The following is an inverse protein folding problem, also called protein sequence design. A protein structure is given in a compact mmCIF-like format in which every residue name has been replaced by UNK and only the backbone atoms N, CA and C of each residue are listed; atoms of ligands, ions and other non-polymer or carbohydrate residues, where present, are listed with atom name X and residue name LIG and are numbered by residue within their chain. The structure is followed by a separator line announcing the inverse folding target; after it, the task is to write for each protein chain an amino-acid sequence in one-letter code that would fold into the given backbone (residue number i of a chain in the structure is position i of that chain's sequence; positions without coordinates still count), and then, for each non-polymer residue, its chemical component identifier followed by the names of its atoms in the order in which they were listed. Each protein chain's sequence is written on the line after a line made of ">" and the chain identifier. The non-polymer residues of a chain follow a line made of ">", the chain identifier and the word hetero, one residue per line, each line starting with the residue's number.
data_IF_455005810661
#
_entry.id   IF_455005810661
#
_cell.length_a   1.000
_cell.length_b   1.000
_cell.length_c   1.000
_cell.angle_alpha   90.00
_cell.angle_beta   90.00
_cell.angle_gamma   90.00
#
_symmetry.space_group_name_H-M   'P 1'
#
loop_
_entity.id
_entity.type
_entity.pdbx_description
1 polymer ?
#
# COMPACT_ATOMS: atom_id res chain seq x y z
N UNK A 1 1.52 2.09 7.00
CA UNK A 1 1.86 1.03 7.49
C UNK A 1 0.99 1.41 9.20
N UNK A 2 1.01 0.92 10.02
CA UNK A 2 -0.07 1.29 11.47
C UNK A 2 0.41 0.61 12.44
N UNK A 3 1.15 0.60 13.50
CA UNK A 3 1.52 -0.20 14.50
C UNK A 3 2.35 -1.76 13.85
N UNK A 4 3.08 -1.46 13.42
CA UNK A 4 3.94 -2.27 12.22
C UNK A 4 3.22 -3.34 11.42
N UNK A 5 1.88 -2.81 11.30
CA UNK A 5 1.03 -3.54 10.51
C UNK A 5 0.74 -2.49 8.96
N UNK A 6 0.43 -3.85 7.72
CA UNK A 6 0.10 -3.11 6.23
C UNK A 6 -1.28 -2.97 6.33
N UNK A 7 -1.85 -1.98 5.49
CA UNK A 7 -2.87 -1.62 5.03
C UNK A 7 -3.61 -2.01 3.64
N UNK A 8 -4.65 -2.79 3.51
CA UNK A 8 -4.83 -2.99 2.22
C UNK A 8 -5.94 -3.15 1.30
N UNK A 9 -6.08 -2.80 0.20
CA UNK A 9 -7.32 -2.50 -0.23
C UNK A 9 -7.90 -4.13 -1.35
N UNK A 10 -9.03 -3.81 -0.84
CA UNK A 10 -10.02 -4.92 -1.39
C UNK A 10 -10.15 -4.16 -2.99
N UNK A 11 -9.63 -5.06 -3.79
CA UNK A 11 -9.79 -4.29 -5.35
C UNK A 11 -11.38 -4.50 -5.47
N UNK A 12 -12.09 -3.28 -6.40
CA UNK A 12 -13.40 -4.03 -7.06
C UNK A 12 -12.87 -5.19 -7.36
N UNK A 13 -14.60 -5.83 -7.92
CA UNK A 13 -14.81 -7.37 -8.71
C UNK A 13 -14.96 -6.75 -10.10
N UNK A 14 -13.72 -7.62 -10.78
CA UNK A 14 -13.45 -7.01 -12.19
C UNK A 14 -12.65 -6.32 -12.40
N UNK A 15 -11.94 -6.68 -13.83
CA UNK A 15 -11.25 -5.83 -14.21
C UNK A 15 -9.35 -7.28 -14.22
N UNK A 16 -8.60 -5.85 -13.78
CA UNK A 16 -7.25 -6.82 -13.93
C UNK A 16 -7.08 -6.88 -12.30
N UNK A 17 -6.52 -7.80 -11.69
CA UNK A 17 -6.56 -8.33 -10.28
C UNK A 17 -7.95 -8.16 -9.67
N UNK A 18 -9.17 -7.84 -10.60
CA UNK A 18 -10.06 -7.99 -9.16
C UNK A 18 -10.12 -8.86 -8.06
N UNK A 19 -10.63 -7.72 -7.33
CA UNK A 19 -10.68 -8.95 -5.71
C UNK A 19 -9.65 -9.22 -5.20
N UNK A 20 -8.71 -9.33 -5.80
CA UNK A 20 -7.24 -9.69 -4.95
C UNK A 20 -6.84 -8.39 -3.61
N UNK A 21 -6.66 -8.58 -3.03
CA UNK A 21 -6.05 -7.39 -1.57
C UNK A 21 -4.60 -7.05 -2.61
N UNK A 22 -4.43 -5.48 -2.23
CA UNK A 22 -3.65 -4.70 -2.84
C UNK A 22 -3.05 -3.51 -2.08
N UNK A 23 -1.95 -3.04 -2.00
CA UNK A 23 -1.69 -1.75 -1.59
C UNK A 23 -2.51 -0.50 -2.18
N UNK A 24 -2.44 0.35 -1.63
CA UNK A 24 -3.45 1.49 -2.20
C UNK A 24 -2.61 1.96 -2.88
N UNK A 25 -3.07 2.19 -3.97
CA UNK A 25 -2.89 2.87 -5.29
C UNK A 25 -3.62 3.51 -6.26
N UNK A 26 -3.16 4.59 -6.76
CA UNK A 26 -4.44 5.39 -7.53
C UNK A 26 -3.66 5.78 -8.90
N UNK A 27 -4.32 5.95 -10.00
CA UNK A 27 -3.53 6.38 -11.44
C UNK A 27 -2.64 7.99 -10.87
N UNK A 28 -1.50 7.93 -11.54
CA UNK A 28 -0.64 8.82 -11.41
C UNK A 28 0.41 8.67 -10.60
N UNK A 29 1.62 10.13 -10.50
CA UNK A 29 2.43 9.47 -9.26
C UNK A 29 2.34 11.10 -8.44
N UNK A 30 1.92 11.14 -7.58
CA UNK A 30 2.01 12.03 -6.24
C UNK A 30 3.14 12.68 -5.38
N UNK A 31 3.49 13.36 -5.16
CA UNK A 31 4.10 14.35 -4.31
C UNK A 31 3.83 13.86 -3.09
N UNK A 32 5.33 14.08 -2.09
CA UNK A 32 4.78 13.83 -0.48
C UNK A 32 3.88 14.12 -0.04
N UNK A 33 4.01 15.47 -0.57
CA UNK A 33 2.89 16.80 -0.25
C UNK A 33 1.42 16.20 -0.12
N UNK A 34 1.31 15.81 -2.00
CA UNK A 34 0.04 15.70 -2.39
C UNK A 34 -0.32 13.97 -1.51
N UNK A 35 0.44 13.56 -1.25
CA UNK A 35 0.40 11.75 -0.38
C UNK A 35 -0.34 12.41 0.95
N UNK A 36 0.57 12.82 1.55
CA UNK A 36 -0.02 13.88 2.74
C UNK A 36 -1.74 14.05 2.62
N UNK A 37 -1.81 15.49 1.79
CA UNK A 37 -3.07 16.08 1.61
C UNK A 37 -4.14 14.99 1.50
N UNK A 38 -3.74 13.88 0.54
CA UNK A 38 -4.83 12.70 0.04
C UNK A 38 -5.20 11.94 1.13
N UNK A 39 -4.11 11.70 2.27
CA UNK A 39 -4.43 10.77 3.72
C UNK A 39 -5.15 11.34 4.14
N UNK A 40 -5.51 12.82 4.71
CA UNK A 40 -5.88 13.88 5.40
C UNK A 40 -7.25 13.77 4.85
N UNK A 41 -7.27 14.40 3.56
CA UNK A 41 -8.95 14.61 3.42
C UNK A 41 -9.36 13.28 3.23
N UNK A 42 -8.98 11.63 3.48
CA UNK A 42 -9.24 10.65 4.20
C UNK A 42 -9.62 9.99 5.58
N UNK A 43 -9.40 11.46 6.29
CA UNK A 43 -8.97 11.44 7.57
C UNK A 43 -8.13 10.37 7.80
N UNK A 44 -6.92 10.06 7.74
CA UNK A 44 -5.72 9.62 7.74
C UNK A 44 -4.47 10.18 8.21
N UNK A 45 -4.35 10.49 9.28
CA UNK A 45 -3.12 11.22 9.98
C UNK A 45 -1.93 10.53 9.41
N UNK A 46 -0.91 11.32 8.95
CA UNK A 46 0.33 10.61 8.18
C UNK A 46 1.59 10.95 9.48
N UNK A 47 2.56 10.01 10.12
CA UNK A 47 3.64 10.70 10.91
C UNK A 47 4.69 10.67 9.60
N UNK A 48 5.37 10.05 8.93
CA UNK A 48 6.13 9.93 8.30
C UNK A 48 5.69 9.21 6.73
N UNK A 49 6.45 10.05 5.74
CA UNK A 49 6.28 9.22 4.39
C UNK A 49 7.77 8.72 3.90
N UNK A 50 8.07 7.71 3.72
CA UNK A 50 9.02 7.69 2.64
C UNK A 50 9.18 6.86 1.41
N UNK A 51 9.84 7.55 0.23
CA UNK A 51 9.91 6.75 -0.89
C UNK A 51 10.53 5.75 -1.55
N UNK A 52 9.76 4.34 -1.79
CA UNK A 52 9.91 2.99 -2.06
C UNK A 52 10.90 2.91 -3.58
N UNK A 53 11.22 1.88 -3.73
CA UNK A 53 11.85 1.68 -5.07
C UNK A 53 10.69 1.77 -5.97
N UNK A 54 11.03 2.54 -7.24
CA UNK A 54 10.24 2.37 -8.10
C UNK A 54 9.92 1.04 -8.88
N UNK A 55 8.84 0.64 -9.56
CA UNK A 55 8.90 -0.59 -9.72
C UNK A 55 7.57 -0.82 -11.45
N UNK A 56 8.16 -1.51 -12.35
CA UNK A 56 7.47 -2.27 -13.30
C UNK A 56 6.96 -3.27 -13.37
N UNK A 57 5.63 -3.35 -13.78
CA UNK A 57 4.90 -4.80 -13.61
C UNK A 57 4.59 -4.82 -14.78
N UNK A 58 4.22 -5.86 -15.63
CA UNK A 58 4.28 -6.15 -17.16
C UNK A 58 2.87 -7.25 -16.92
N UNK A 59 1.60 -7.14 -17.48
CA UNK A 59 0.50 -7.94 -17.64
C UNK A 59 0.32 -8.23 -19.33
N UNK A 60 -0.01 -9.09 -20.06
CA UNK A 60 -0.20 -9.61 -21.25
C UNK A 60 -0.44 -8.41 -22.23
N UNK A 61 -0.97 -7.36 -21.78
CA UNK A 61 -1.21 -6.20 -22.56
C UNK A 61 -1.21 -4.66 -22.11
N UNK A 62 -0.61 -4.70 -20.92
CA UNK A 62 -0.81 -3.52 -20.38
C UNK A 62 0.42 -3.45 -19.19
N UNK A 63 1.19 -2.65 -19.22
CA UNK A 63 2.63 -2.19 -18.34
C UNK A 63 2.05 -0.96 -17.27
N UNK A 64 2.31 -1.77 -15.89
CA UNK A 64 2.31 -0.06 -14.68
C UNK A 64 4.31 0.04 -14.44
N UNK A 65 3.93 1.35 -14.18
CA UNK A 65 5.00 1.94 -14.04
C UNK A 65 4.70 2.78 -12.31
N UNK A 66 5.37 1.98 -11.67
CA UNK A 66 4.83 2.42 -10.00
C UNK A 66 5.81 3.25 -9.31
N UNK A 67 5.18 3.92 -8.89
CA UNK A 67 5.64 4.89 -7.98
C UNK A 67 5.38 4.28 -6.24
N UNK A 68 5.99 4.26 -5.18
CA UNK A 68 5.44 3.51 -4.45
C UNK A 68 6.40 4.69 -2.87
N UNK A 69 5.32 4.33 -2.31
CA UNK A 69 5.40 5.68 -0.56
C UNK A 69 5.27 4.81 0.53
N UNK A 70 6.53 3.86 1.17
CA UNK A 70 5.97 3.82 2.94
C UNK A 70 5.45 5.13 3.08
N UNK A 71 3.97 5.40 3.93
CA UNK A 71 3.57 6.26 4.67
C UNK A 71 3.00 5.77 5.94
N UNK A 72 3.65 6.12 7.41
CA UNK A 72 2.97 5.53 8.34
C UNK A 72 1.91 6.69 9.01
N UNK A 73 1.48 6.01 9.73
CA UNK A 73 -0.34 6.29 9.87
C UNK A 73 0.15 6.65 11.66
N UNK A 74 -0.59 7.92 11.69
CA UNK A 74 -0.57 8.47 13.26
C UNK A 74 -2.04 8.37 14.01
N UNK A 75 -2.08 7.42 15.22
CA UNK A 75 -3.52 7.09 15.42
C UNK A 75 -4.68 6.39 14.79
N UNK A 76 -5.96 6.10 14.96
CA UNK A 76 -6.69 5.24 14.06
C UNK A 76 -6.99 5.01 12.86
N UNK A 77 -7.08 4.05 12.26
CA UNK A 77 -7.68 4.41 10.39
C UNK A 77 -9.51 4.64 10.68
N UNK A 78 -10.02 5.41 9.60
CA UNK A 78 -11.34 5.21 9.53
C UNK A 78 -11.78 4.03 8.88
N UNK A 79 -13.07 3.97 9.27
CA UNK A 79 -13.70 1.97 8.86
C UNK A 79 -13.26 1.62 7.50
N UNK A 80 -13.59 2.74 6.89
CA UNK A 80 -13.66 2.51 4.79
C UNK A 80 -11.56 2.38 4.55
N UNK A 81 -10.73 2.55 5.52
CA UNK A 81 -9.58 2.67 4.89
C UNK A 81 -8.88 1.16 4.55
N UNK A 82 -9.80 0.27 4.59
CA UNK A 82 -9.11 -1.24 4.17
C UNK A 82 -9.34 -2.18 5.45
N UNK A 83 -8.50 -3.36 4.92
CA UNK A 83 -7.94 -4.62 5.88
C UNK A 83 -6.77 -4.66 6.46
N UNK A 84 -6.06 -4.28 7.85
CA UNK A 84 -5.34 -4.30 8.32
C UNK A 84 -4.60 -5.67 8.34
N UNK A 85 -3.42 -6.11 8.02
CA UNK A 85 -2.42 -7.21 8.24
C UNK A 85 -0.93 -7.15 9.18
N UNK A 86 -0.61 -7.84 10.05
CA UNK A 86 0.25 -7.98 10.38
C UNK A 86 1.31 -8.70 9.92
N UNK A 87 2.70 -8.23 9.67
CA UNK A 87 3.85 -9.20 9.14
C UNK A 87 3.53 -11.16 8.97
N UNK A 88 3.28 -11.11 10.18
CA UNK A 88 2.92 -12.73 10.74
C UNK A 88 1.81 -13.69 9.54
N UNK A 89 1.45 -12.46 9.65
CA UNK A 89 -0.52 -12.94 8.69
C UNK A 89 -0.19 -12.98 7.13
N UNK A 90 0.82 -12.16 7.20
CA UNK A 90 0.94 -12.00 5.53
C UNK A 90 1.85 -13.21 4.89
N UNK A 91 2.82 -13.14 5.87
CA UNK A 91 3.66 -14.63 5.68
C UNK A 91 2.94 -16.22 5.70
N UNK A 92 2.04 -16.05 6.46
CA UNK A 92 1.19 -16.28 6.22
C UNK A 92 0.24 -17.25 5.50
N UNK A 93 -0.39 -16.42 4.79
CA UNK A 93 -0.52 -16.46 2.80
C UNK A 93 -1.86 -15.23 2.42
N UNK A 94 -1.74 -14.47 3.34
CA UNK A 94 -2.12 -13.16 2.93
C UNK A 94 -2.59 -13.15 1.41
N UNK A 95 -3.52 -13.18 0.59
CA UNK A 95 -3.27 -13.31 -0.98
C UNK A 95 -3.23 -11.99 -1.59
N UNK A 96 -1.80 -11.37 -2.04
CA UNK A 96 -2.12 -10.10 -2.38
C UNK A 96 -1.09 -10.27 -3.71
N UNK A 97 -1.93 -9.28 -4.85
CA UNK A 97 -1.96 -9.28 -5.95
C UNK A 97 -0.25 -9.25 -6.73
N UNK A 98 -0.24 -9.26 -7.84
CA UNK A 98 1.19 -10.11 -7.66
C UNK A 98 2.35 -8.58 -8.20
N UNK A 99 1.14 -7.67 -8.55
CA UNK A 99 2.01 -6.07 -8.93
C UNK A 99 2.52 -5.57 -8.18
N UNK A 100 2.04 -5.91 -6.50
CA UNK A 100 2.60 -5.06 -5.62
C UNK A 100 3.66 -5.96 -4.68
N UNK A 101 3.76 -7.51 -4.69
CA UNK A 101 4.53 -8.27 -3.96
C UNK A 101 6.46 -7.87 -3.93
N UNK A 102 6.63 -6.69 -4.98
CA UNK A 102 8.03 -5.65 -4.83
C UNK A 102 8.38 -4.91 -3.87
N UNK A 103 7.09 -4.22 -3.76
CA UNK A 103 7.09 -3.12 -2.28
C UNK A 103 6.40 -3.56 -1.08
N UNK A 104 5.98 -4.93 -0.98
CA UNK A 104 5.36 -5.68 0.21
C UNK A 104 6.82 -6.21 0.65
N UNK A 105 7.91 -6.80 -0.04
CA UNK A 105 9.05 -7.71 0.54
C UNK A 105 9.94 -6.35 1.12
N UNK A 106 10.10 -4.70 0.04
CA UNK A 106 10.27 -3.83 0.55
C UNK A 106 10.13 -3.41 1.94
N UNK A 107 8.92 -2.84 2.36
CA UNK A 107 8.25 -2.49 3.85
C UNK A 107 8.09 -3.40 4.40
N UNK A 108 8.18 -4.97 4.14
CA UNK A 108 8.91 -5.93 5.52
C UNK A 108 10.00 -5.84 6.05
N UNK A 109 11.08 -5.37 5.00
CA UNK A 109 12.43 -5.25 5.51
C UNK A 109 12.53 -4.00 5.87
N UNK A 110 11.24 -2.59 5.81
CA UNK A 110 12.04 -1.64 6.94
C UNK A 110 11.92 -1.72 7.97
N UNK A 111 12.68 -1.11 8.81
CA UNK A 111 13.02 -0.97 10.30
C UNK A 111 11.82 -0.80 11.16
N UNK A 112 10.84 -1.39 11.89
CA UNK A 112 10.00 -1.06 12.64
C UNK A 112 10.53 -0.51 13.77
N UNK A 113 10.29 1.26 13.76
CA UNK A 113 10.81 2.10 14.87
C UNK A 113 10.09 1.09 16.15
N UNK A 114 10.90 1.09 16.94
CA UNK A 114 10.66 0.21 18.17
C UNK A 114 10.18 1.57 19.59
#
# INVERSE_FOLDING_TARGET
>A
MIDGSILFERRPKGGLLGGMRGLYAIPGTLSTDELSRLCENRGIGIDSIVPLTSRKHVFTHVEWHMTGYLATVSGPLPPEAGEVFTPSEIASGVAVASAFQGFLAEILKHPQSS
#
